data_IF_671617749349
#
_entry.id   IF_671617749349
#
_cell.length_a   1.000
_cell.length_b   1.000
_cell.length_c   1.000
_cell.angle_alpha   90.00
_cell.angle_beta   90.00
_cell.angle_gamma   90.00
#
_symmetry.space_group_name_H-M   'P 1'
#
loop_
_entity.id
_entity.type
_entity.pdbx_description
1 polymer ?
#
# COMPACT_ATOMS: atom_id res chain seq x y z
N UNK A 1 -12.41 13.46 -8.01
CA UNK A 1 -10.98 12.61 -7.73
C UNK A 1 -10.85 11.02 -8.30
N UNK A 2 -10.17 10.73 -8.90
CA UNK A 2 -10.82 9.31 -9.57
C UNK A 2 -11.17 8.14 -8.84
N UNK A 3 -10.85 8.16 -7.29
CA UNK A 3 -11.55 6.91 -6.31
C UNK A 3 -12.89 7.36 -6.31
N UNK A 4 -13.36 8.31 -6.18
CA UNK A 4 -15.02 8.57 -6.35
C UNK A 4 -15.68 8.64 -7.74
N UNK A 5 -14.84 8.10 -8.85
CA UNK A 5 -15.88 8.87 -9.95
C UNK A 5 -17.17 7.40 -10.38
N UNK A 6 -18.02 7.77 -10.91
CA UNK A 6 -18.87 6.75 -11.08
C UNK A 6 -18.60 5.43 -11.66
N UNK A 7 -17.45 5.41 -12.97
CA UNK A 7 -17.17 3.80 -13.09
C UNK A 7 -16.34 3.07 -11.77
N UNK A 8 -15.72 3.31 -10.94
CA UNK A 8 -15.34 3.16 -9.74
C UNK A 8 -16.74 2.68 -8.86
N UNK A 9 -17.54 3.24 -8.66
CA UNK A 9 -18.83 2.49 -8.13
C UNK A 9 -19.41 1.53 -8.57
N UNK A 10 -19.59 1.90 -10.07
CA UNK A 10 -20.73 0.92 -11.00
C UNK A 10 -19.49 -0.17 -10.43
N UNK A 11 -17.94 -0.36 -10.78
CA UNK A 11 -17.09 -1.37 -10.55
C UNK A 11 -17.51 -2.24 -9.11
N UNK A 12 -17.37 -1.07 -8.74
CA UNK A 12 -17.43 -2.18 -6.78
C UNK A 12 -18.55 -2.88 -6.61
N UNK A 13 -20.01 -1.65 -7.07
CA UNK A 13 -21.61 -2.44 -6.62
C UNK A 13 -21.29 -3.85 -7.59
N UNK A 14 -21.12 -4.03 -8.96
CA UNK A 14 -21.06 -5.09 -9.34
C UNK A 14 -20.07 -6.43 -8.80
N UNK A 15 -19.39 -5.95 -7.88
CA UNK A 15 -18.78 -7.65 -6.95
C UNK A 15 -19.45 -7.86 -5.92
N UNK A 16 -20.95 -7.09 -5.67
CA UNK A 16 -21.93 -7.27 -5.14
C UNK A 16 -21.11 -7.79 -3.48
N UNK A 17 -20.74 -6.39 -2.98
CA UNK A 17 -20.06 -6.81 -1.51
C UNK A 17 -18.97 -7.66 -1.34
N UNK A 18 -18.23 -8.02 -2.29
CA UNK A 18 -16.77 -8.61 -2.20
C UNK A 18 -15.52 -8.00 -2.02
N UNK A 19 -15.94 -6.90 -2.43
CA UNK A 19 -15.27 -5.12 -2.04
C UNK A 19 -15.74 -4.28 -1.72
N UNK A 20 -15.42 -3.97 -0.53
CA UNK A 20 -15.81 -2.59 0.14
C UNK A 20 -15.07 -1.23 0.42
N UNK A 21 -15.21 -0.21 -0.06
CA UNK A 21 -14.41 1.09 0.08
C UNK A 21 -14.21 1.49 1.43
N UNK A 22 -13.49 1.76 2.06
CA UNK A 22 -12.96 2.68 3.56
C UNK A 22 -12.59 4.18 3.05
N UNK A 23 -13.49 5.21 3.07
CA UNK A 23 -12.89 6.66 3.11
C UNK A 23 -12.32 6.65 4.28
N UNK A 24 -10.82 7.66 3.87
CA UNK A 24 -9.98 8.12 5.04
C UNK A 24 -10.40 9.43 4.57
N UNK A 25 -10.57 10.44 5.75
CA UNK A 25 -10.40 11.78 5.91
C UNK A 25 -9.64 12.96 4.74
N UNK A 26 -9.78 13.83 4.43
CA UNK A 26 -8.79 14.20 3.72
C UNK A 26 -7.00 14.33 4.57
N UNK A 27 -6.27 14.71 4.29
CA UNK A 27 -4.51 14.56 4.38
C UNK A 27 -4.70 13.42 5.86
N UNK A 28 -5.39 12.23 5.37
CA UNK A 28 -4.95 11.35 6.43
C UNK A 28 -4.02 10.28 6.12
N UNK A 29 -2.66 10.96 5.47
CA UNK A 29 -1.61 9.76 4.68
C UNK A 29 -1.37 8.62 6.07
N UNK A 30 -1.51 8.74 7.15
CA UNK A 30 -0.99 8.14 8.25
C UNK A 30 -1.72 7.47 9.14
N UNK A 31 -3.21 7.26 8.16
CA UNK A 31 -3.71 6.03 8.35
C UNK A 31 -3.84 5.15 7.36
N UNK A 32 -3.26 5.32 6.15
CA UNK A 32 -3.19 4.34 5.31
C UNK A 32 -2.29 3.40 5.51
N UNK A 33 -2.08 1.82 5.44
CA UNK A 33 -1.29 1.20 5.98
C UNK A 33 -0.03 0.83 4.49
N UNK A 34 -0.83 1.54 3.28
CA UNK A 34 0.30 1.89 2.34
C UNK A 34 1.73 2.64 2.61
N UNK A 35 1.40 3.74 3.22
CA UNK A 35 2.72 4.56 3.69
C UNK A 35 3.61 3.79 4.63
N UNK A 36 3.30 2.68 5.32
CA UNK A 36 4.22 2.27 5.86
C UNK A 36 4.92 1.28 5.18
N UNK A 37 4.33 0.56 4.10
CA UNK A 37 4.97 -0.39 3.23
C UNK A 37 5.78 0.59 2.56
N UNK A 38 5.51 1.53 2.18
CA UNK A 38 6.34 2.79 1.55
C UNK A 38 8.02 3.39 2.78
N UNK A 39 7.07 3.32 3.88
CA UNK A 39 8.61 3.68 4.64
C UNK A 39 9.25 2.90 4.87
N UNK A 40 9.10 1.83 5.33
CA UNK A 40 9.44 0.31 5.06
C UNK A 40 10.59 0.55 3.96
N UNK A 41 10.22 0.15 2.86
CA UNK A 41 10.70 0.20 1.31
C UNK A 41 11.47 1.48 1.07
N UNK A 42 11.35 2.15 1.49
CA UNK A 42 12.62 3.74 1.35
C UNK A 42 13.78 3.39 2.65
N UNK A 43 13.56 2.65 3.47
CA UNK A 43 14.37 2.43 4.67
C UNK A 43 15.37 1.54 4.79
N UNK A 44 14.79 0.07 3.82
CA UNK A 44 15.49 -1.35 3.70
C UNK A 44 15.81 -1.26 2.49
N UNK A 45 15.48 -0.46 1.59
CA UNK A 45 15.64 -0.86 0.16
C UNK A 45 16.95 0.04 -0.04
N UNK A 46 17.30 -0.55 -1.44
CA UNK A 46 18.19 0.32 -2.28
C UNK A 46 18.00 1.60 -2.54
N UNK A 47 16.94 2.19 -1.81
CA UNK A 47 16.24 3.88 -2.39
C UNK A 47 17.79 4.96 -2.41
N UNK A 48 19.00 4.79 -0.76
CA UNK A 48 20.01 4.97 -1.25
C UNK A 48 21.41 4.13 -2.36
N UNK A 49 20.84 3.19 -3.15
CA UNK A 49 21.57 3.38 -4.18
C UNK A 49 21.99 3.50 -5.25
N UNK A 50 22.30 4.58 -6.21
CA UNK A 50 22.13 4.55 -7.63
C UNK A 50 21.80 3.76 -8.32
N UNK A 51 20.85 4.08 -9.02
CA UNK A 51 20.91 3.49 -10.36
C UNK A 51 22.07 2.92 -11.05
N UNK A 52 22.91 1.49 -11.94
CA UNK A 52 23.56 1.52 -12.81
C UNK A 52 23.35 1.74 -14.06
N UNK A 53 24.18 1.85 -14.97
CA UNK A 53 23.77 1.68 -16.41
C UNK A 53 22.88 0.39 -16.44
N UNK A 54 21.72 1.04 -17.30
CA UNK A 54 20.66 -0.25 -17.71
C UNK A 54 19.91 -0.71 -16.48
N UNK A 55 19.70 -0.22 -15.41
CA UNK A 55 19.10 -0.29 -14.20
C UNK A 55 18.16 0.40 -14.22
N UNK A 56 16.51 -0.37 -13.75
CA UNK A 56 15.01 0.64 -14.32
C UNK A 56 14.80 0.86 -12.58
N UNK A 57 14.58 2.19 -11.83
CA UNK A 57 14.07 2.00 -10.68
C UNK A 57 12.94 1.47 -10.49
N UNK A 58 11.87 0.95 -11.73
CA UNK A 58 10.75 0.25 -11.48
C UNK A 58 10.83 -1.47 -11.42
N UNK A 59 12.11 -1.85 -11.70
CA UNK A 59 12.32 -3.41 -11.40
C UNK A 59 13.24 -3.83 -9.97
N UNK A 60 13.66 -2.29 -9.46
CA UNK A 60 13.97 -2.69 -8.28
C UNK A 60 13.12 -2.37 -7.23
N UNK A 61 11.74 -1.23 -7.02
CA UNK A 61 10.57 -1.03 -6.64
C UNK A 61 10.50 -2.59 -6.56
N UNK A 62 9.74 -2.86 -8.05
CA UNK A 62 8.87 -4.48 -7.60
C UNK A 62 9.49 -5.73 -7.31
N UNK A 63 11.10 -5.82 -7.03
CA UNK A 63 11.85 -6.69 -6.78
C UNK A 63 11.57 -6.51 -4.99
N UNK A 64 11.69 -5.34 -4.00
CA UNK A 64 11.93 -4.90 -2.81
C UNK A 64 10.29 -5.20 -2.93
N UNK A 65 9.63 -5.08 -2.98
CA UNK A 65 7.92 -5.34 -3.09
C UNK A 65 7.53 -6.60 -3.03
N UNK A 66 7.87 -7.41 -4.00
CA UNK A 66 8.11 -8.80 -4.25
C UNK A 66 8.56 -9.82 -2.85
N UNK A 67 10.05 -9.24 -2.45
CA UNK A 67 10.87 -9.43 -1.13
C UNK A 67 9.73 -9.22 0.17
N UNK A 68 8.93 -8.14 0.28
CA UNK A 68 7.70 -7.90 1.02
C UNK A 68 7.07 -8.99 1.12
N UNK A 69 6.06 -9.36 0.42
CA UNK A 69 5.01 -9.92 -0.51
C UNK A 69 5.50 -11.41 -0.01
N UNK A 70 6.16 -11.87 0.36
CA UNK A 70 6.49 -13.11 0.43
C UNK A 70 6.68 -13.27 1.97
N UNK A 71 6.51 -12.18 2.91
CA UNK A 71 6.86 -12.23 3.80
C UNK A 71 5.79 -12.12 5.19
N UNK A 72 4.93 -12.79 5.48
CA UNK A 72 3.96 -12.13 5.68
C UNK A 72 3.64 -11.83 7.28
N UNK A 73 4.59 -12.21 8.04
CA UNK A 73 4.84 -11.54 9.46
C UNK A 73 5.30 -10.02 8.85
N UNK A 74 6.15 -9.69 8.31
CA UNK A 74 6.30 -8.20 8.01
C UNK A 74 4.96 -8.01 7.64
N UNK A 75 4.09 -8.14 6.79
CA UNK A 75 2.94 -7.62 5.84
C UNK A 75 2.29 -7.29 7.15
N UNK A 76 1.48 -8.91 7.96
CA UNK A 76 0.75 -8.57 9.14
C UNK A 76 1.11 -7.19 10.17
N UNK A 77 2.46 -6.67 10.04
CA UNK A 77 2.97 -5.50 11.05
C UNK A 77 2.34 -4.31 10.81
N UNK A 78 2.54 -4.29 9.58
CA UNK A 78 1.70 -3.22 8.78
C UNK A 78 0.68 -2.94 9.33
N UNK A 79 -0.43 -3.99 9.44
CA UNK A 79 -2.06 -3.84 9.95
C UNK A 79 -2.10 -3.79 11.69
N UNK A 80 -0.45 -4.06 11.97
CA UNK A 80 -1.08 -3.94 13.44
C UNK A 80 -0.53 -2.40 14.11
N UNK A 81 -0.15 -1.68 13.12
CA UNK A 81 0.47 -0.48 13.78
C UNK A 81 -0.54 0.50 14.43
N UNK A 82 -0.39 1.18 15.69
CA UNK A 82 -1.47 1.53 16.40
C UNK A 82 -2.14 2.56 15.45
N UNK A 83 -1.52 3.54 14.34
CA UNK A 83 -2.01 4.32 13.82
C UNK A 83 -3.25 4.10 12.32
N UNK A 84 -3.09 2.31 12.54
CA UNK A 84 -4.26 1.81 10.94
C UNK A 84 -4.99 0.98 12.05
N UNK A 85 -5.22 1.09 13.35
CA UNK A 85 -5.74 -0.11 13.94
C UNK A 85 -7.61 -0.06 13.87
N UNK A 86 -8.04 1.08 12.95
CA UNK A 86 -9.34 1.13 12.74
C UNK A 86 -9.78 -0.02 11.59
N UNK A 87 -8.59 -0.59 11.09
CA UNK A 87 -8.92 -1.77 9.79
C UNK A 87 -8.74 -3.03 10.88
N UNK A 88 -8.48 -3.08 11.65
CA UNK A 88 -8.76 -4.70 12.40
C UNK A 88 -10.40 -4.78 13.50
N UNK A 89 -10.88 -3.35 13.68
CA UNK A 89 -12.06 -2.92 14.15
C UNK A 89 -13.12 -3.20 13.65
N UNK A 90 -13.02 -3.53 11.81
CA UNK A 90 -14.37 -3.94 11.30
C UNK A 90 -14.76 -5.37 11.36
#
# INVERSE_FOLDING_TARGET
PAHKTRGVRDDVDSLKGRLTLHFLPGDAQDLNPDELVWSYTKRTGVARSPLRSGEKLADRVHDQLSDIAVRPELVRSFFRHPSVAYISDL
#
